data_IF_201032028280
#
_entry.id   IF_201032028280
#
_cell.length_a   1.000
_cell.length_b   1.000
_cell.length_c   1.000
_cell.angle_alpha   90.00
_cell.angle_beta   90.00
_cell.angle_gamma   90.00
#
_symmetry.space_group_name_H-M   'P 1'
#
loop_
_entity.id
_entity.type
_entity.pdbx_description
1 polymer ?
#
# COMPACT_ATOMS: atom_id res chain seq x y z
N UNK A 1 14.86 -18.01 13.06
CA UNK A 1 13.73 -17.75 11.79
C UNK A 1 14.43 -17.64 10.42
N UNK A 2 13.74 -18.53 9.38
CA UNK A 2 13.83 -18.47 8.18
C UNK A 2 13.94 -17.29 7.36
N UNK A 3 14.39 -16.54 7.15
CA UNK A 3 14.94 -15.68 5.97
C UNK A 3 14.13 -15.59 4.48
N UNK A 4 13.07 -16.59 4.58
CA UNK A 4 12.56 -17.12 3.69
C UNK A 4 12.09 -15.40 2.02
N UNK A 5 12.01 -14.97 1.57
CA UNK A 5 11.93 -13.91 0.61
C UNK A 5 10.62 -13.84 0.92
N UNK A 6 9.65 -12.43 1.26
CA UNK A 6 8.60 -12.29 0.92
C UNK A 6 7.95 -12.73 -0.56
N UNK A 7 6.93 -13.17 -0.78
CA UNK A 7 6.61 -13.59 -2.64
C UNK A 7 5.43 -12.80 -2.86
N UNK A 8 5.66 -11.76 -3.58
CA UNK A 8 4.51 -10.49 -3.96
C UNK A 8 4.18 -10.77 -5.44
N UNK A 9 2.77 -10.55 -5.78
CA UNK A 9 2.66 -10.62 -7.00
C UNK A 9 1.69 -9.20 -6.98
N UNK A 10 2.38 -8.52 -8.07
CA UNK A 10 1.82 -6.95 -8.63
C UNK A 10 0.83 -7.33 -9.79
N UNK A 11 -0.39 -6.72 -9.61
CA UNK A 11 -0.90 -7.14 -10.83
C UNK A 11 -1.93 -6.03 -10.99
N UNK A 12 -2.09 -5.81 -12.34
CA UNK A 12 -3.31 -4.50 -12.79
C UNK A 12 -4.53 -5.17 -13.62
N UNK A 13 -5.82 -5.27 -13.47
CA UNK A 13 -6.92 -5.30 -13.23
C UNK A 13 -7.48 -5.55 -15.06
N UNK A 14 -6.37 -4.59 -15.79
CA UNK A 14 -6.48 -4.41 -16.94
C UNK A 14 -5.68 -5.53 -17.97
N UNK A 15 -6.05 -5.90 -19.33
CA UNK A 15 -5.09 -6.89 -19.94
C UNK A 15 -3.78 -5.64 -20.45
N UNK A 16 -2.53 -6.40 -20.82
CA UNK A 16 -1.43 -5.41 -21.56
C UNK A 16 -1.95 -4.75 -22.27
N UNK A 17 -1.92 -3.38 -22.62
CA UNK A 17 -2.41 -2.27 -23.51
C UNK A 17 -1.17 -1.42 -23.29
N UNK A 18 -0.78 -1.43 -24.19
CA UNK A 18 0.58 -0.02 -24.38
C UNK A 18 0.02 1.39 -23.99
N UNK A 19 -0.56 2.03 -24.46
CA UNK A 19 -1.19 3.45 -24.10
C UNK A 19 -2.22 3.52 -22.90
N UNK A 20 -2.16 2.56 -21.85
CA UNK A 20 -2.72 1.93 -20.67
C UNK A 20 -1.86 2.02 -19.55
N UNK A 21 -2.59 2.26 -18.00
CA UNK A 21 -2.24 1.74 -16.92
C UNK A 21 -1.81 0.65 -16.75
N UNK A 22 -1.26 0.10 -17.93
CA UNK A 22 -0.31 -1.45 -17.51
C UNK A 22 1.12 -1.43 -16.58
N UNK A 23 1.35 -2.88 -16.47
CA UNK A 23 1.95 -3.18 -15.17
C UNK A 23 3.25 -2.44 -15.60
N UNK A 24 3.87 -2.00 -16.55
CA UNK A 24 5.39 -1.52 -17.12
C UNK A 24 5.12 -0.04 -16.40
N UNK A 25 4.16 0.66 -15.90
CA UNK A 25 3.77 1.87 -15.40
C UNK A 25 4.43 1.71 -13.81
N UNK A 26 4.45 0.45 -13.64
CA UNK A 26 4.66 0.59 -12.28
C UNK A 26 6.07 -0.17 -11.80
N UNK A 27 7.19 0.12 -12.59
CA UNK A 27 8.57 -0.55 -12.63
C UNK A 27 8.79 0.20 -11.80
N UNK A 28 9.15 1.08 -11.33
CA UNK A 28 9.77 1.84 -9.95
C UNK A 28 9.75 1.31 -9.05
N UNK A 29 8.70 1.19 -8.62
CA UNK A 29 7.93 0.65 -7.27
C UNK A 29 7.99 -1.06 -6.76
N UNK A 30 8.20 -2.14 -8.39
CA UNK A 30 8.14 -3.19 -8.81
C UNK A 30 10.16 -3.41 -8.43
N UNK A 31 10.77 -2.51 -8.94
CA UNK A 31 12.27 -2.50 -8.63
C UNK A 31 12.60 -2.33 -7.32
N UNK A 32 12.32 -1.14 -6.81
CA UNK A 32 12.64 -0.85 -5.83
C UNK A 32 12.45 -1.78 -4.65
N UNK A 33 11.22 -3.02 -4.97
CA UNK A 33 10.78 -3.79 -4.20
C UNK A 33 11.35 -5.05 -4.09
N UNK A 34 11.82 -5.24 -5.55
CA UNK A 34 13.17 -6.09 -5.53
C UNK A 34 14.34 -6.02 -5.46
N UNK A 35 14.82 -4.86 -5.09
CA UNK A 35 16.25 -4.32 -4.16
C UNK A 35 16.56 -4.59 -2.83
N UNK A 36 15.24 -5.09 -2.38
CA UNK A 36 15.42 -4.90 -0.84
C UNK A 36 15.97 -6.23 -0.46
N UNK A 37 16.47 -6.08 0.44
CA UNK A 37 17.30 -7.55 1.33
C UNK A 37 17.23 -7.26 2.45
N UNK A 38 17.65 -8.38 3.26
CA UNK A 38 17.29 -8.72 4.46
C UNK A 38 19.17 -8.58 4.68
N UNK A 39 19.21 -8.42 6.53
CA UNK A 39 20.47 -8.04 7.24
C UNK A 39 21.64 -8.68 6.50
N UNK A 40 21.54 -10.04 6.58
CA UNK A 40 22.14 -11.23 5.83
C UNK A 40 22.99 -10.79 4.47
N UNK A 41 21.84 -9.94 3.46
CA UNK A 41 22.53 -9.77 1.70
C UNK A 41 20.86 -10.24 1.27
N UNK A 42 20.39 -11.28 1.99
CA UNK A 42 19.81 -12.02 1.08
C UNK A 42 18.69 -11.42 0.49
N UNK A 43 17.91 -11.88 -0.78
CA UNK A 43 16.69 -10.87 -0.72
C UNK A 43 15.62 -10.90 -0.27
N UNK A 44 15.13 -9.96 0.54
CA UNK A 44 13.53 -9.60 1.06
C UNK A 44 12.40 -9.58 0.39
N UNK A 45 12.18 -9.44 -0.78
CA UNK A 45 11.21 -9.86 -1.99
C UNK A 45 11.58 -10.34 -2.96
N UNK A 46 10.82 -11.21 -3.28
CA UNK A 46 10.31 -11.84 -4.67
C UNK A 46 9.34 -11.48 -5.60
N UNK A 47 9.57 -10.60 -6.85
CA UNK A 47 8.03 -9.71 -7.22
C UNK A 47 8.06 -10.39 -8.54
N UNK A 48 6.88 -10.88 -8.73
CA UNK A 48 6.02 -10.92 -10.12
C UNK A 48 5.11 -10.01 -9.99
N UNK A 49 5.53 -9.37 -11.59
CA UNK A 49 4.79 -8.38 -12.21
C UNK A 49 3.78 -8.36 -13.20
N UNK A 50 2.80 -8.69 -13.48
CA UNK A 50 2.04 -8.51 -14.19
C UNK A 50 0.65 -7.87 -14.69
N UNK A 51 0.40 -8.04 -15.90
CA UNK A 51 -1.40 -7.43 -15.98
C UNK A 51 -2.08 -8.56 -15.96
N UNK A 52 -3.49 -8.46 -15.76
CA UNK A 52 -4.25 -9.58 -15.89
C UNK A 52 -4.36 -10.37 -17.47
N UNK A 53 -5.13 -11.22 -17.54
CA UNK A 53 -5.25 -11.61 -19.08
C UNK A 53 -6.55 -11.09 -19.31
N UNK A 54 -7.24 -11.99 -20.39
CA UNK A 54 -8.15 -11.70 -21.23
C UNK A 54 -9.36 -11.45 -20.13
N UNK A 55 -10.17 -9.82 -20.67
CA UNK A 55 -11.30 -9.64 -19.53
C UNK A 55 -12.21 -10.28 -19.42
N UNK A 56 -13.41 -10.37 -18.93
CA UNK A 56 -14.47 -11.15 -18.71
C UNK A 56 -14.32 -13.20 -18.70
N UNK A 57 -12.97 -13.20 -18.57
CA UNK A 57 -13.26 -14.52 -18.34
C UNK A 57 -11.84 -14.60 -16.97
N UNK A 58 -12.20 -16.05 -15.97
CA UNK A 58 -10.85 -15.91 -14.85
C UNK A 58 -9.52 -15.60 -15.32
N UNK A 59 -9.03 -14.97 -14.93
CA UNK A 59 -7.62 -14.80 -14.88
C UNK A 59 -7.16 -15.70 -14.66
N UNK A 60 -5.79 -16.50 -15.11
CA UNK A 60 -5.76 -18.10 -14.68
C UNK A 60 -4.52 -18.03 -13.43
N UNK A 61 -3.99 -16.84 -12.99
CA UNK A 61 -2.85 -16.86 -11.55
C UNK A 61 -4.46 -16.29 -10.64
N UNK A 62 -5.08 -15.10 -10.78
CA UNK A 62 -5.84 -14.79 -9.79
C UNK A 62 -6.74 -15.90 -9.38
N UNK A 63 -7.32 -16.75 -10.19
CA UNK A 63 -8.67 -17.84 -9.88
C UNK A 63 -8.07 -18.71 -9.47
N UNK A 64 -6.95 -18.80 -8.94
CA UNK A 64 -5.88 -19.61 -8.49
C UNK A 64 -5.07 -19.64 -7.22
N UNK A 65 -5.32 -18.36 -6.84
CA UNK A 65 -3.99 -17.46 -6.08
C UNK A 65 -4.45 -17.98 -4.52
N UNK A 66 -5.46 -18.60 -4.34
CA UNK A 66 -5.21 -19.23 -2.55
C UNK A 66 -4.83 -20.59 -2.99
N UNK A 67 -4.12 -21.15 -4.09
CA UNK A 67 -3.06 -22.37 -4.27
C UNK A 67 -1.58 -22.27 -4.68
N UNK A 68 -1.28 -21.02 -4.95
CA UNK A 68 0.02 -19.97 -5.28
C UNK A 68 1.05 -20.27 -3.93
N UNK A 69 2.19 -19.83 -3.91
CA UNK A 69 3.16 -19.58 -2.88
C UNK A 69 3.32 -18.46 -3.26
N UNK A 70 2.59 -17.33 -3.30
CA UNK A 70 2.25 -16.28 -2.76
C UNK A 70 2.29 -15.53 -1.27
N UNK A 71 2.67 -15.09 -0.55
CA UNK A 71 2.76 -13.98 0.44
C UNK A 71 1.71 -13.20 0.60
N UNK A 72 1.84 -12.18 -0.97
CA UNK A 72 1.05 -11.35 -1.07
C UNK A 72 0.58 -10.78 -2.37
N UNK A 73 -0.91 -10.31 -2.64
CA UNK A 73 -1.10 -9.91 -4.15
C UNK A 73 -1.38 -8.36 -3.62
N UNK A 74 -0.67 -7.25 -4.35
CA UNK A 74 -0.97 -6.19 -4.68
C UNK A 74 -1.89 -5.61 -6.28
N UNK A 75 -2.86 -5.55 -5.98
CA UNK A 75 -4.01 -5.69 -7.08
C UNK A 75 -4.09 -3.72 -7.31
N UNK A 76 -3.50 -3.53 -8.14
CA UNK A 76 -4.10 -1.92 -8.79
C UNK A 76 -4.92 -2.03 -9.52
N UNK A 77 -5.92 -1.39 -9.29
CA UNK A 77 -7.63 -1.52 -10.12
C UNK A 77 -7.40 -0.29 -10.60
N UNK A 78 -7.91 -0.25 -12.33
CA UNK A 78 -7.31 0.46 -13.59
C UNK A 78 -8.70 -0.28 -14.39
N UNK A 79 -9.71 -0.53 -14.30
CA UNK A 79 -10.65 -0.98 -14.62
C UNK A 79 -12.08 -0.57 -14.60
N UNK A 80 -13.12 -0.49 -15.45
CA UNK A 80 -14.30 0.49 -15.26
C UNK A 80 -15.75 -0.57 -15.00
N UNK A 81 -15.19 -1.24 -13.99
CA UNK A 81 -15.80 -2.49 -13.76
C UNK A 81 -15.72 -3.77 -14.06
N UNK A 82 -15.51 -4.30 -14.72
CA UNK A 82 -15.02 -5.99 -15.81
C UNK A 82 -13.90 -6.43 -15.41
N UNK A 83 -12.95 -5.15 -14.57
CA UNK A 83 -11.48 -6.22 -14.19
C UNK A 83 -11.41 -7.25 -13.70
N UNK A 84 -12.41 -7.77 -12.58
CA UNK A 84 -11.99 -8.86 -11.47
C UNK A 84 -13.74 -9.70 -11.98
N UNK A 85 -13.03 -11.08 -12.45
CA UNK A 85 -13.93 -12.27 -12.42
C UNK A 85 -14.71 -12.56 -11.23
N UNK A 86 -16.04 -12.85 -11.22
CA UNK A 86 -16.40 -13.88 -9.74
C UNK A 86 -15.57 -14.68 -9.32
N UNK A 87 -14.77 -15.52 -9.57
CA UNK A 87 -13.87 -16.79 -9.78
C UNK A 87 -12.07 -16.14 -9.15
N UNK A 88 -12.20 -15.23 -9.93
CA UNK A 88 -11.21 -14.26 -9.48
C UNK A 88 -10.78 -13.85 -7.74
N UNK A 89 -12.53 -13.27 -7.98
CA UNK A 89 -12.82 -12.75 -6.62
C UNK A 89 -12.82 -13.77 -5.21
N UNK A 90 -13.64 -14.92 -6.06
CA UNK A 90 -13.66 -16.04 -4.70
C UNK A 90 -12.45 -16.79 -4.42
N UNK A 91 -11.09 -16.82 -5.35
CA UNK A 91 -9.96 -17.22 -4.83
C UNK A 91 -9.01 -16.36 -4.32
N UNK A 92 -9.28 -15.24 -4.36
CA UNK A 92 -8.55 -14.01 -3.64
C UNK A 92 -9.09 -13.79 -2.32
N UNK A 93 -10.60 -13.92 -1.88
CA UNK A 93 -10.60 -14.16 -0.51
C UNK A 93 -10.90 -15.01 0.08
N UNK A 94 -10.42 -16.57 -0.83
CA UNK A 94 -10.10 -17.91 -0.04
C UNK A 94 -8.49 -17.54 0.64
N UNK A 95 -7.44 -16.80 -0.23
CA UNK A 95 -6.54 -16.76 -0.26
C UNK A 95 -6.14 -15.51 0.76
N UNK A 96 -6.65 -14.34 1.19
CA UNK A 96 -6.79 -13.24 2.35
C UNK A 96 -7.46 -14.25 3.86
N UNK A 97 -8.16 -15.22 3.44
CA UNK A 97 -9.13 -15.89 4.43
C UNK A 97 -7.71 -17.11 4.91
N UNK A 98 -6.81 -17.74 4.02
CA UNK A 98 -5.69 -18.32 4.39
C UNK A 98 -4.24 -17.53 5.18
N UNK A 99 -4.72 -16.29 5.13
CA UNK A 99 -3.39 -15.24 5.87
C UNK A 99 -2.69 -14.37 4.67
N UNK A 100 -2.97 -14.97 3.56
CA UNK A 100 -2.13 -13.77 2.28
C UNK A 100 -2.76 -12.56 2.55
N UNK A 101 -1.57 -11.59 2.22
CA UNK A 101 -1.49 -10.73 2.25
C UNK A 101 -2.47 -9.82 0.97
N UNK A 102 -3.09 -8.05 1.18
CA UNK A 102 -3.49 -8.10 0.16
C UNK A 102 -4.12 -6.18 0.06
N UNK A 103 -2.77 -5.77 -0.46
CA UNK A 103 -2.90 -4.41 -1.13
C UNK A 103 -4.38 -4.16 -2.62
N UNK A 104 -4.93 -3.55 -2.10
CA UNK A 104 -6.24 -3.07 -3.29
C UNK A 104 -5.81 -1.77 -3.61
N UNK A 105 -5.63 -1.24 -4.59
CA UNK A 105 -5.67 0.17 -5.09
C UNK A 105 -7.49 0.36 -5.84
N UNK A 106 -7.78 2.11 -5.98
CA UNK A 106 -8.78 2.56 -6.68
C UNK A 106 -8.45 3.37 -7.76
N UNK A 107 -8.84 4.23 -8.46
CA UNK A 107 -8.68 5.68 -8.88
C UNK A 107 -10.14 6.18 -8.91
N UNK A 108 -9.96 7.44 -9.45
CA UNK A 108 -11.29 8.46 -9.14
C UNK A 108 -12.19 7.64 -9.76
N UNK A 109 -13.79 8.36 -10.01
CA UNK A 109 -15.16 8.04 -10.56
C UNK A 109 -15.33 6.37 -9.89
N UNK A 110 -15.08 5.78 -10.95
CA UNK A 110 -15.84 4.19 -11.17
C UNK A 110 -14.74 3.62 -11.79
N UNK A 111 -12.95 3.59 -11.76
CA UNK A 111 -11.86 3.55 -12.22
C UNK A 111 -11.70 2.56 -10.64
N UNK A 112 -11.66 1.30 -11.18
CA UNK A 112 -11.00 -0.03 -10.30
C UNK A 112 -12.60 -0.60 -9.90
N UNK A 113 -13.47 -0.45 -10.11
CA UNK A 113 -14.71 -0.57 -9.41
C UNK A 113 -15.02 -1.94 -9.36
N UNK A 114 -14.82 -2.85 -10.21
CA UNK A 114 -14.21 -4.39 -9.94
C UNK A 114 -14.02 -4.74 -8.28
N UNK A 115 -13.28 -4.07 -7.63
CA UNK A 115 -12.82 -4.81 -6.60
C UNK A 115 -14.03 -4.56 -5.51
N UNK A 116 -15.32 -3.95 -5.54
CA UNK A 116 -16.55 -4.10 -5.11
C UNK A 116 -16.41 -5.51 -4.61
N UNK A 117 -16.30 -6.39 -5.64
CA UNK A 117 -16.49 -7.48 -5.52
C UNK A 117 -15.83 -8.77 -4.67
N UNK A 118 -14.44 -7.89 -4.02
CA UNK A 118 -13.67 -8.51 -3.27
C UNK A 118 -13.81 -8.71 -1.43
N UNK A 119 -15.09 -8.84 -1.49
CA UNK A 119 -15.97 -8.93 -0.23
C UNK A 119 -15.44 -7.48 0.87
N UNK A 120 -14.89 -7.97 1.75
CA UNK A 120 -14.25 -7.28 3.27
C UNK A 120 -13.72 -5.68 2.57
N UNK A 121 -12.36 -5.91 1.95
CA UNK A 121 -11.91 -5.12 1.82
C UNK A 121 -12.23 -4.12 0.18
N UNK A 122 -12.84 -4.74 -0.34
CA UNK A 122 -13.48 -3.87 -1.69
C UNK A 122 -14.57 -3.34 -0.86
N UNK A 123 -14.86 -3.52 0.49
CA UNK A 123 -16.23 -2.38 0.78
C UNK A 123 -15.65 -1.23 1.00
N UNK A 124 -14.40 -1.15 1.45
CA UNK A 124 -13.38 -0.05 1.85
C UNK A 124 -13.75 0.96 0.58
N UNK A 125 -14.09 0.67 -0.25
CA UNK A 125 -13.57 1.55 -2.05
C UNK A 125 -14.80 1.86 -2.22
N UNK A 126 -15.24 3.10 -2.01
CA UNK A 126 -16.35 3.71 -2.62
C UNK A 126 -16.40 4.26 -4.13
N UNK A 127 -17.41 4.23 -4.84
CA UNK A 127 -17.27 4.67 -6.47
C UNK A 127 -18.39 5.40 -6.58
N UNK A 128 -18.46 6.06 -7.86
CA UNK A 128 -19.34 7.26 -8.61
C UNK A 128 -21.14 6.23 -8.30
N UNK A 129 -20.67 5.17 -9.31
CA UNK A 129 -22.59 4.64 -9.12
C UNK A 129 -22.24 2.92 -8.54
N UNK A 130 -20.87 2.78 -7.84
CA UNK A 130 -21.46 1.41 -7.16
C UNK A 130 -20.55 1.52 -5.66
N UNK A 131 -20.90 0.60 -4.58
CA UNK A 131 -20.71 1.16 -3.59
C UNK A 131 -20.56 2.51 -2.68
N UNK A 132 -21.55 3.47 -3.04
CA UNK A 132 -21.52 4.50 -2.98
C UNK A 132 -21.21 4.93 -1.31
N UNK A 133 -20.33 6.20 -1.01
CA UNK A 133 -19.99 6.62 0.14
C UNK A 133 -21.18 7.08 0.77
N UNK A 134 -21.90 6.07 1.74
CA UNK A 134 -23.27 6.64 3.15
C UNK A 134 -23.44 7.79 3.62
N UNK A 135 -22.42 8.51 3.49
CA UNK A 135 -22.15 10.00 3.93
C UNK A 135 -22.08 11.15 2.34
N UNK A 136 -22.91 12.05 2.55
CA UNK A 136 -23.31 12.64 1.25
C UNK A 136 -22.53 13.81 1.60
N UNK A 137 -22.17 13.85 2.29
CA UNK A 137 -20.60 15.26 3.05
C UNK A 137 -19.01 14.83 1.97
N UNK A 138 -19.25 13.80 1.78
CA UNK A 138 -17.76 13.42 1.22
C UNK A 138 -17.85 13.26 -0.26
N UNK A 139 -19.31 13.52 -0.66
CA UNK A 139 -19.12 12.92 -1.92
C UNK A 139 -19.01 14.34 -2.90
N UNK A 140 -18.04 15.19 -2.99
CA UNK A 140 -17.87 16.34 -3.60
C UNK A 140 -16.35 16.24 -4.32
N UNK A 141 -16.66 17.16 -5.42
CA UNK A 141 -15.67 17.13 -6.55
C UNK A 141 -14.74 18.35 -6.29
N UNK A 142 -13.56 18.14 -5.80
CA UNK A 142 -12.56 19.08 -5.34
C UNK A 142 -11.68 19.49 -6.53
N UNK A 143 -11.27 18.60 -7.55
CA UNK A 143 -10.44 19.17 -8.69
C UNK A 143 -11.76 19.58 -9.71
N UNK A 144 -11.44 20.53 -10.42
CA UNK A 144 -12.97 21.58 -11.02
C UNK A 144 -11.86 22.01 -12.62
N UNK A 145 -10.45 20.97 -12.71
CA UNK A 145 -9.77 21.49 -14.07
C UNK A 145 -10.51 20.85 -14.95
N UNK A 146 -10.54 19.40 -14.85
CA UNK A 146 -11.50 17.81 -15.43
C UNK A 146 -12.89 18.07 -14.80
N UNK A 147 -13.42 18.75 -15.75
CA UNK A 147 -14.97 18.72 -15.18
C UNK A 147 -15.62 18.24 -15.42
N UNK A 148 -15.08 16.83 -16.31
CA UNK A 148 -15.71 15.87 -16.86
C UNK A 148 -15.34 14.14 -15.60
N UNK A 149 -14.38 14.55 -14.59
CA UNK A 149 -14.46 13.69 -13.62
C UNK A 149 -15.26 14.14 -12.52
N UNK A 150 -16.09 13.13 -12.44
CA UNK A 150 -17.08 13.57 -11.36
C UNK A 150 -16.52 12.82 -9.94
N UNK A 151 -17.04 12.67 -8.79
CA UNK A 151 -17.10 12.01 -7.49
C UNK A 151 -16.63 10.74 -7.59
N UNK A 152 -16.09 10.07 -7.01
CA UNK A 152 -15.11 10.89 -6.37
C UNK A 152 -13.32 11.45 -6.55
N UNK A 153 -13.61 12.43 -6.34
CA UNK A 153 -12.55 13.05 -7.37
C UNK A 153 -11.66 14.36 -6.45
N UNK A 154 -10.94 13.87 -5.40
CA UNK A 154 -10.11 15.17 -4.56
C UNK A 154 -8.60 15.46 -4.84
N UNK A 155 -8.22 16.32 -4.77
CA UNK A 155 -7.20 16.92 -5.54
C UNK A 155 -6.08 17.01 -4.69
N UNK A 156 -4.99 16.03 -4.42
CA UNK A 156 -4.01 16.66 -3.24
C UNK A 156 -3.03 17.26 -4.08
N UNK A 157 -2.58 17.65 -5.34
CA UNK A 157 -1.72 18.21 -5.95
C UNK A 157 -1.26 17.43 -7.60
N UNK A 158 -0.57 18.04 -7.90
CA UNK A 158 -0.20 17.46 -9.44
C UNK A 158 0.25 15.98 -9.65
N UNK A 159 0.02 15.45 -10.61
CA UNK A 159 1.20 13.94 -10.64
C UNK A 159 2.63 14.66 -10.75
N UNK A 160 3.37 13.88 -10.28
CA UNK A 160 5.09 14.27 -9.75
C UNK A 160 5.15 15.04 -8.82
N UNK A 161 4.22 15.61 -7.81
CA UNK A 161 4.24 16.47 -6.72
C UNK A 161 4.01 15.38 -5.53
N UNK A 162 4.18 15.71 -4.75
CA UNK A 162 4.15 15.10 -2.81
C UNK A 162 3.13 15.60 -2.49
N UNK A 163 1.69 15.19 -1.46
CA UNK A 163 1.23 15.26 -0.65
C UNK A 163 2.14 14.83 1.04
N UNK A 164 1.85 15.83 1.90
CA UNK A 164 1.70 16.14 3.40
C UNK A 164 0.44 14.81 4.17
N UNK A 165 0.75 13.94 4.77
CA UNK A 165 -0.64 12.78 5.35
C UNK A 165 -0.30 13.66 6.67
N UNK A 166 -1.73 13.28 6.77
CA UNK A 166 -1.73 12.97 8.36
C UNK A 166 -2.40 11.64 8.74
N UNK A 167 -1.71 11.18 9.54
CA UNK A 167 -2.23 10.23 10.85
C UNK A 167 -2.90 9.89 11.69
N UNK A 168 -4.23 8.77 11.67
CA UNK A 168 -5.44 9.06 11.97
C UNK A 168 -5.06 7.68 13.20
N UNK A 169 -5.19 8.42 14.43
CA UNK A 169 -4.93 7.44 15.64
C UNK A 169 -4.16 6.95 16.01
N UNK A 170 -3.79 6.40 16.62
CA UNK A 170 -2.77 5.32 16.95
C UNK A 170 -1.78 4.78 15.70
N UNK A 171 -0.53 5.56 15.22
CA UNK A 171 0.47 5.13 14.45
C UNK A 171 0.46 3.71 13.93
N UNK A 172 -0.01 3.30 12.95
CA UNK A 172 -0.22 1.95 12.03
C UNK A 172 1.50 1.30 11.74
N UNK A 173 2.34 0.49 12.17
CA UNK A 173 3.32 0.11 11.72
C UNK A 173 3.43 0.60 10.49
N UNK A 174 2.97 0.05 8.92
CA UNK A 174 2.66 0.79 8.17
C UNK A 174 3.33 1.99 7.77
N UNK A 175 3.17 3.24 8.31
CA UNK A 175 3.11 4.55 8.50
C UNK A 175 4.43 5.24 9.47
N UNK A 176 5.08 4.21 10.25
CA UNK A 176 6.24 4.28 10.78
C UNK A 176 7.66 4.67 9.98
N UNK A 177 8.62 5.52 10.22
CA UNK A 177 9.69 6.11 10.12
C UNK A 177 10.66 6.52 11.12
N UNK A 178 11.04 5.79 11.76
CA UNK A 178 11.91 6.23 12.89
C UNK A 178 13.31 6.98 12.29
N UNK A 179 13.66 6.92 10.59
CA UNK A 179 14.48 7.94 10.39
C UNK A 179 14.37 9.32 10.05
N UNK A 180 12.28 9.43 9.84
CA UNK A 180 12.04 10.65 9.73
C UNK A 180 11.98 11.56 11.13
N UNK A 181 11.80 12.82 11.01
CA UNK A 181 11.43 13.54 12.05
C UNK A 181 9.89 13.60 12.35
N UNK A 182 9.64 13.05 13.72
CA UNK A 182 8.18 12.53 14.78
C UNK A 182 8.37 10.76 14.49
N UNK A 183 9.34 10.30 13.61
CA UNK A 183 9.07 8.81 13.70
C UNK A 183 8.60 8.58 12.15
N UNK A 184 7.40 9.25 11.63
CA UNK A 184 6.24 8.72 10.88
C UNK A 184 6.77 9.02 9.57
N UNK A 185 5.74 8.15 9.04
CA UNK A 185 5.84 8.35 7.21
C UNK A 185 5.19 9.55 7.21
N UNK A 186 5.48 10.63 6.47
CA UNK A 186 4.85 11.95 6.21
C UNK A 186 4.80 12.50 4.68
N UNK A 187 4.38 11.75 3.94
CA UNK A 187 4.61 12.26 2.20
C UNK A 187 4.25 10.48 1.52
N UNK A 188 2.92 10.86 0.81
CA UNK A 188 2.68 9.86 -0.57
C UNK A 188 3.14 10.83 -1.77
N UNK A 189 3.39 9.91 -3.15
CA UNK A 189 2.81 10.85 -4.20
C UNK A 189 1.88 11.71 -4.31
N UNK A 190 1.52 12.29 -5.16
CA UNK A 190 -0.03 13.26 -4.94
C UNK A 190 -0.49 13.09 -6.39
N UNK A 191 -1.86 13.10 -6.31
CA UNK A 191 -3.31 12.79 -7.82
C UNK A 191 -3.82 14.13 -7.56
N UNK A 192 -4.24 14.31 -9.09
CA UNK A 192 -5.60 15.39 -8.26
C UNK A 192 -6.24 14.90 -9.16
N UNK A 193 -6.62 13.66 -9.00
CA UNK A 193 -7.79 12.92 -8.77
C UNK A 193 -8.04 11.84 -8.10
N UNK A 194 -8.01 11.59 -6.87
CA UNK A 194 -7.85 10.74 -5.60
C UNK A 194 -9.38 10.48 -5.71
N UNK A 195 -9.21 9.08 -5.13
CA UNK A 195 -10.45 7.95 -5.10
C UNK A 195 -10.62 8.50 -3.52
N UNK A 196 -12.33 7.75 -3.47
CA UNK A 196 -12.31 7.48 -2.32
C UNK A 196 -12.57 6.11 -1.45
N UNK A 197 -11.70 6.09 0.18
CA UNK A 197 -11.65 5.20 0.87
C UNK A 197 -12.37 4.98 2.06
N UNK A 198 -12.85 4.15 3.09
CA UNK A 198 -13.46 4.32 3.89
C UNK A 198 -13.64 2.90 4.81
N UNK A 199 -13.41 3.02 6.20
CA UNK A 199 -13.59 1.72 7.04
C UNK A 199 -14.87 1.57 6.90
N UNK A 200 -15.18 -0.07 6.99
CA UNK A 200 -16.42 -0.86 6.94
C UNK A 200 -17.08 -0.50 7.83
N UNK A 201 -18.09 0.21 8.82
CA UNK A 201 -18.66 0.32 9.87
C UNK A 201 -19.39 -0.72 10.34
N UNK A 202 -19.17 -2.12 9.97
CA UNK A 202 -19.59 -3.67 10.59
C UNK A 202 -18.08 -4.06 10.59
N UNK A 203 -16.75 -3.51 10.05
CA UNK A 203 -15.33 -4.72 10.11
C UNK A 203 -14.36 -3.92 11.64
N UNK A 204 -15.02 -4.53 12.76
CA UNK A 204 -14.16 -3.98 13.50
C UNK A 204 -12.51 -4.23 13.07
N UNK A 205 -11.97 -4.83 12.50
CA UNK A 205 -10.56 -5.19 12.33
C UNK A 205 -10.43 -3.97 10.84
N UNK A 206 -11.11 -3.01 10.67
CA UNK A 206 -10.78 -1.99 9.26
C UNK A 206 -10.90 -0.32 10.25
N UNK A 207 -10.00 0.10 9.84
CA UNK A 207 -9.92 1.64 10.62
C UNK A 207 -8.86 2.82 9.00
N UNK A 208 -9.09 3.23 9.58
CA UNK A 208 -8.81 4.80 8.99
C UNK A 208 -7.46 4.87 9.29
N UNK A 209 -6.21 5.28 8.49
CA UNK A 209 -4.84 5.31 8.84
C UNK A 209 -4.05 6.60 9.00
N UNK A 210 -4.67 6.66 7.62
CA UNK A 210 -3.96 8.09 6.96
C UNK A 210 -5.10 8.59 6.17
N UNK A 211 -5.15 9.99 6.78
CA UNK A 211 -5.86 11.12 5.26
C UNK A 211 -5.08 12.10 4.97
N UNK A 212 -5.32 13.12 3.87
CA UNK A 212 -4.33 13.89 2.78
C UNK A 212 -5.92 14.90 3.22
N UNK A 213 -5.25 16.52 2.22
CA UNK A 213 -5.92 17.34 2.36
C UNK A 213 -5.88 17.94 0.67
N UNK A 214 -7.47 18.35 0.28
CA UNK A 214 -7.47 18.57 -0.98
C UNK A 214 -7.24 19.90 -0.83
N UNK A 215 -5.92 20.01 -1.93
CA UNK A 215 -5.97 21.70 -1.92
C UNK A 215 -7.03 22.62 -2.50
N UNK A 216 -7.99 22.34 -3.82
CA UNK A 216 -9.03 23.02 -3.58
C UNK A 216 -9.91 23.27 -2.73
N UNK A 217 -10.74 22.35 -1.74
CA UNK A 217 -11.24 22.93 -1.09
C UNK A 217 -11.15 23.41 0.35
N UNK A 218 -9.61 22.16 0.57
CA UNK A 218 -9.09 22.18 2.12
C UNK A 218 -9.48 20.82 2.66
N UNK A 219 -10.66 20.30 2.51
CA UNK A 219 -10.81 19.01 3.30
C UNK A 219 -10.21 18.10 3.23
N UNK A 220 -10.12 17.52 4.27
CA UNK A 220 -9.55 16.11 4.31
C UNK A 220 -10.44 15.18 3.49
N UNK A 221 -9.60 14.28 3.27
CA UNK A 221 -10.42 12.69 2.74
C UNK A 221 -9.12 11.74 3.39
N UNK A 222 -9.87 10.56 3.10
CA UNK A 222 -9.24 8.97 3.49
C UNK A 222 -8.32 8.60 2.66
N UNK A 223 -7.22 8.54 2.88
CA UNK A 223 -5.93 7.64 1.70
C UNK A 223 -5.82 5.82 2.02
N UNK A 224 -5.83 6.00 3.38
CA UNK A 224 -5.73 4.52 3.47
C UNK A 224 -6.40 4.05 4.77
N UNK A 225 -7.25 2.97 4.19
CA UNK A 225 -7.99 1.88 5.49
C UNK A 225 -6.92 0.31 5.34
N UNK A 226 -6.39 0.52 7.16
CA UNK A 226 -5.89 -0.85 7.01
C UNK A 226 -6.87 -2.12 7.68
N UNK A 227 -7.08 -2.83 7.46
CA UNK A 227 -7.72 -4.14 7.55
C UNK A 227 -6.71 -5.12 8.58
N UNK A 228 -6.80 -5.00 10.33
CA UNK A 228 -5.96 -6.10 10.68
C UNK A 228 -6.11 -7.66 10.60
N UNK A 229 -4.84 -8.18 10.75
CA UNK A 229 -5.21 -9.68 10.64
C UNK A 229 -5.81 -10.23 11.61
N UNK A 230 -7.29 -11.09 11.23
CA UNK A 230 -7.56 -12.09 12.22
C UNK A 230 -8.13 -12.93 12.18
N UNK A 231 -8.75 -13.98 12.68
CA UNK A 231 -9.20 -15.27 12.56
C UNK A 231 -9.86 -15.43 11.35
N UNK A 232 -10.38 -14.40 11.07
CA UNK A 232 -11.27 -14.80 9.71
C UNK A 232 -10.33 -14.27 8.03
N UNK A 233 -9.37 -13.69 8.03
CA UNK A 233 -8.31 -13.34 7.38
C UNK A 233 -7.17 -12.85 7.81
N UNK A 234 -6.27 -12.59 6.69
CA UNK A 234 -4.96 -11.92 6.42
C UNK A 234 -4.67 -10.30 6.07
N UNK A 235 -3.94 -9.74 7.04
CA UNK A 235 -3.75 -8.31 6.46
C UNK A 235 -3.94 -7.66 5.50
N UNK A 236 -4.68 -6.65 5.28
CA UNK A 236 -5.42 -5.48 4.25
C UNK A 236 -4.81 -4.40 4.50
N UNK A 237 -4.71 -3.84 2.88
CA UNK A 237 -4.81 -2.36 2.86
C UNK A 237 -5.44 -1.78 1.56
N UNK A 238 -6.57 -1.03 1.76
CA UNK A 238 -6.96 -0.32 0.82
C UNK A 238 -6.54 1.10 0.50
N UNK A 239 -6.01 1.17 -0.38
CA UNK A 239 -5.27 2.70 -0.97
C UNK A 239 -6.20 3.23 -2.08
N UNK A 240 -6.82 4.65 -1.33
CA UNK A 240 -7.41 5.47 -2.27
C UNK A 240 -7.20 6.01 -3.80
N UNK A 241 -6.04 5.31 -4.13
CA UNK A 241 -5.33 5.57 -5.47
C UNK A 241 -3.95 4.61 -5.88
N UNK A 242 -4.52 4.19 -7.26
CA UNK A 242 -2.88 3.54 -7.41
C UNK A 242 -1.65 4.47 -8.10
N UNK A 243 -2.13 5.86 -8.44
CA UNK A 243 -1.35 6.42 -8.57
C UNK A 243 -0.01 6.64 -7.63
N UNK A 244 -0.39 6.68 -6.48
CA UNK A 244 0.99 6.12 -5.38
C UNK A 244 2.07 5.54 -5.26
N UNK A 245 1.36 4.34 -6.48
CA UNK A 245 2.66 3.42 -6.85
C UNK A 245 3.00 3.37 -8.56
N UNK A 246 2.28 4.26 -9.12
CA UNK A 246 2.73 4.52 -10.33
C UNK A 246 4.21 5.25 -10.51
N UNK A 247 4.67 4.74 -11.95
CA UNK A 247 5.93 5.62 -11.92
C UNK A 247 6.00 7.17 -12.44
N UNK A 248 4.96 7.07 -13.13
CA UNK A 248 4.68 8.80 -13.62
C UNK A 248 3.94 9.76 -12.41
N UNK A 249 3.52 9.69 -11.00
CA UNK A 249 3.91 9.86 -9.86
C UNK A 249 5.18 9.91 -9.07
N UNK A 250 5.76 9.40 -9.16
CA UNK A 250 7.57 9.34 -8.89
C UNK A 250 8.75 10.00 -9.34
N UNK A 251 8.37 9.83 -11.11
CA UNK A 251 9.05 10.79 -11.90
C UNK A 251 8.12 11.16 -13.42
N UNK A 252 7.58 12.22 -13.44
CA UNK A 252 7.32 12.50 -14.71
C UNK A 252 7.85 12.32 -16.10
N UNK A 253 9.39 12.06 -16.15
CA UNK A 253 10.05 11.78 -17.41
C UNK A 253 9.82 10.26 -17.86
N UNK A 254 8.97 9.42 -16.42
CA UNK A 254 8.99 7.98 -16.78
C UNK A 254 7.63 8.12 -17.92
N UNK A 255 7.36 9.05 -18.13
CA UNK A 255 5.83 9.04 -18.92
C UNK A 255 4.45 8.91 -18.58
N UNK A 256 3.58 9.24 -19.43
CA UNK A 256 1.99 8.20 -18.72
C UNK A 256 1.38 7.78 -19.92
N UNK A 257 0.26 7.11 -19.91
CA UNK A 257 -0.55 7.11 -21.44
C UNK A 257 -1.07 8.23 -21.65
N UNK A 258 -1.27 8.28 -23.34
CA UNK A 258 -1.68 9.58 -23.64
C UNK A 258 -2.99 10.66 -23.92
N UNK A 259 -3.83 9.51 -22.37
CA UNK A 259 -5.07 10.55 -22.50
C UNK A 259 -4.94 11.25 -21.42
N UNK A 260 -3.54 11.00 -20.40
CA UNK A 260 -3.45 11.90 -19.26
C UNK A 260 -2.90 13.18 -20.33
N UNK A 261 -3.21 14.34 -20.10
CA UNK A 261 -3.09 15.69 -20.30
C UNK A 261 -2.63 16.85 -19.16
N UNK A 262 -2.63 16.56 -18.17
CA UNK A 262 -2.73 17.50 -16.86
C UNK A 262 -0.57 17.76 -17.27
N UNK A 263 -0.37 18.77 -16.88
CA UNK A 263 0.52 19.31 -16.41
C UNK A 263 1.17 18.88 -15.32
N UNK A 264 2.46 17.36 -15.20
CA UNK A 264 2.63 17.13 -14.32
C UNK A 264 3.59 17.91 -13.87
N UNK A 265 4.00 18.07 -12.20
CA UNK A 265 4.29 18.86 -11.29
C UNK A 265 5.84 18.14 -11.45
N UNK A 266 6.88 18.82 -10.33
CA UNK A 266 8.40 18.13 -10.16
C UNK A 266 9.27 18.23 -8.94
N UNK A 267 8.04 18.49 -7.78
CA UNK A 267 8.41 18.35 -6.36
C UNK A 267 8.96 17.29 -5.78
N UNK A 268 8.14 16.31 -6.47
CA UNK A 268 8.60 14.77 -5.57
C UNK A 268 10.34 14.55 -6.29
N UNK A 269 10.47 15.06 -7.23
CA UNK A 269 11.81 14.48 -8.00
C UNK A 269 12.60 15.28 -7.47
N UNK A 270 11.75 16.55 -6.72
CA UNK A 270 13.31 17.65 -5.70
C UNK A 270 13.48 17.51 -4.65
N UNK A 271 13.13 16.06 -3.88
CA UNK A 271 12.61 16.29 -2.35
C UNK A 271 13.08 14.74 -2.30
N UNK A 272 14.26 14.36 -1.60
CA UNK A 272 14.97 13.41 -1.42
C UNK A 272 14.04 13.22 -0.09
N UNK A 273 13.28 13.83 0.99
CA UNK A 273 12.69 13.10 2.16
C UNK A 273 11.05 12.56 1.37
N UNK A 274 10.84 13.39 0.40
CA UNK A 274 9.78 13.13 -0.18
C UNK A 274 9.45 11.88 -0.34
N UNK A 275 10.82 11.34 -1.51
CA UNK A 275 10.98 10.30 -2.03
C UNK A 275 11.24 9.12 -0.90
N UNK A 276 11.69 9.13 -0.02
CA UNK A 276 12.51 8.20 1.16
C UNK A 276 11.37 8.25 1.93
N UNK A 277 10.30 8.58 2.49
CA UNK A 277 8.97 8.54 3.06
C UNK A 277 8.31 7.65 1.97
N UNK A 278 8.14 7.52 0.76
CA UNK A 278 7.44 6.60 0.13
C UNK A 278 7.84 5.63 0.04
N UNK A 279 9.27 5.45 -0.25
CA UNK A 279 9.74 3.99 -0.32
C UNK A 279 9.93 3.32 1.29
N UNK A 280 9.72 3.89 2.12
CA UNK A 280 9.49 3.57 3.50
C UNK A 280 8.26 2.77 3.34
N UNK A 281 7.00 3.93 2.61
CA UNK A 281 5.67 3.04 2.88
C UNK A 281 5.50 1.79 2.24
N UNK A 282 6.34 1.54 1.02
CA UNK A 282 6.02 0.64 0.01
C UNK A 282 6.52 -0.70 0.62
N UNK A 283 8.16 -0.30 1.46
CA UNK A 283 8.65 -1.47 2.22
C UNK A 283 7.77 -1.83 3.33
N UNK A 284 7.27 -0.71 3.69
CA UNK A 284 6.51 -0.99 5.12
C UNK A 284 5.36 -2.26 4.83
N UNK A 285 4.59 -1.67 3.97
CA UNK A 285 3.24 -2.89 3.90
C UNK A 285 3.66 -3.81 3.29
N UNK A 286 5.01 -4.05 2.52
CA UNK A 286 5.21 -5.39 1.96
C UNK A 286 5.82 -6.27 3.09
N UNK A 287 6.28 -6.05 4.18
CA UNK A 287 7.09 -6.38 5.44
C UNK A 287 5.31 -6.50 6.40
N UNK A 288 4.90 -5.45 6.70
CA UNK A 288 3.54 -5.95 7.05
C UNK A 288 2.35 -6.89 6.93
N UNK A 289 2.23 -6.67 5.39
CA UNK A 289 1.24 -7.91 4.58
C UNK A 289 1.83 -9.18 4.80
N UNK A 290 2.97 -9.45 4.70
CA UNK A 290 3.62 -10.77 5.36
C UNK A 290 3.61 -11.61 6.59
N UNK A 291 3.12 -9.86 7.46
CA UNK A 291 3.22 -10.45 9.24
C UNK A 291 4.62 -10.29 9.48
N UNK A 292 5.00 -9.85 8.92
CA UNK A 292 6.32 -9.04 9.69
C UNK A 292 6.11 -7.86 9.73
N UNK A 293 7.01 -7.91 11.23
CA UNK A 293 6.82 -6.34 11.77
C UNK A 293 7.91 -5.55 11.18
N UNK A 294 7.62 -4.07 10.58
CA UNK A 294 8.57 -3.34 9.85
C UNK A 294 9.45 -3.03 10.46
N UNK A 295 9.58 -2.69 11.84
CA UNK A 295 10.19 -2.69 12.70
C UNK A 295 10.39 -3.20 13.54
N UNK A 296 11.40 -3.97 14.14
CA UNK A 296 11.71 -4.51 15.63
C UNK A 296 11.74 -3.32 16.37
N UNK A 297 11.21 -3.75 17.40
CA UNK A 297 11.22 -2.47 18.49
C UNK A 297 12.61 -1.97 18.74
N UNK A 298 13.08 -1.15 18.58
CA UNK A 298 14.15 -0.49 18.87
C UNK A 298 14.46 -0.58 20.18
N UNK A 299 13.39 -0.19 20.83
CA UNK A 299 13.62 -0.54 22.49
C UNK A 299 14.33 -1.69 22.72
N UNK A 300 13.48 -3.21 22.35
CA UNK A 300 14.02 -3.99 22.70
C UNK A 300 15.23 -4.64 21.82
N UNK A 301 15.75 -4.08 20.74
CA UNK A 301 16.96 -4.22 20.05
C UNK A 301 17.63 -3.50 20.99
N UNK A 302 17.91 -2.10 21.38
CA UNK A 302 18.91 -1.43 22.21
C UNK A 302 18.75 -2.17 23.51
N UNK A 303 17.81 -2.51 23.98
CA UNK A 303 17.82 -3.29 25.49
C UNK A 303 18.33 -4.86 25.55
N UNK A 304 17.86 -5.26 24.28
CA UNK A 304 19.04 -6.57 24.12
C UNK A 304 20.56 -6.19 23.73
N UNK A 305 21.11 -5.33 23.20
CA UNK A 305 22.36 -4.92 22.64
C UNK A 305 22.94 -4.34 24.22
N UNK A 306 22.02 -3.44 24.97
CA UNK A 306 22.80 -3.33 26.18
C UNK A 306 22.23 -4.46 27.19
N UNK A 307 21.88 -5.28 27.13
CA UNK A 307 22.07 -6.68 28.05
C UNK A 307 23.50 -7.52 27.83
N UNK A 308 23.27 -7.43 26.60
CA UNK A 308 24.55 -8.40 25.29
C UNK A 308 25.79 -7.35 26.61
N UNK A 309 26.07 -5.93 25.93
CA UNK A 309 26.94 -5.42 26.48
C UNK A 309 27.17 -5.38 28.00
N UNK A 310 26.47 -5.46 28.68
CA UNK A 310 26.11 -5.44 30.25
C UNK A 310 26.78 -7.14 30.74
N UNK A 311 26.52 -8.13 29.98
CA UNK A 311 27.21 -9.48 30.54
C UNK A 311 28.37 -9.51 30.20
N UNK A 312 29.07 -8.62 28.95
CA UNK A 312 30.33 -8.59 28.08
C UNK A 312 30.84 -7.90 29.39
N UNK A 313 30.17 -6.81 30.39
CA UNK A 313 31.28 -6.09 31.16
C UNK A 313 31.55 -6.50 32.22
N UNK A 314 30.62 -7.64 32.69
CA UNK A 314 30.67 -8.11 33.99
C UNK A 314 31.30 -9.25 33.67
N UNK A 315 32.45 -9.64 33.59
CA UNK A 315 33.01 -11.18 33.65
C UNK A 315 32.69 -11.58 35.26
N UNK A 316 32.17 -12.64 34.85
CA UNK A 316 31.94 -13.22 36.45
C UNK A 316 33.09 -13.54 37.30
N UNK A 317 32.83 -12.95 38.36
CA UNK A 317 33.98 -12.68 39.62
C UNK A 317 33.79 -14.05 40.27
N UNK A 318 34.89 -15.25 39.78
CA UNK A 318 35.46 -16.05 40.57
C UNK A 318 34.69 -16.01 42.36
N UNK A 319 33.77 -16.69 42.63
CA UNK A 319 33.81 -16.84 44.28
C UNK A 319 35.25 -16.64 45.23
N UNK A 320 35.15 -16.33 46.28
CA UNK A 320 36.41 -16.21 47.06
C UNK A 320 36.62 -17.92 47.26
N UNK A 321 37.88 -18.12 46.97
CA UNK A 321 38.18 -19.69 47.91
C UNK A 321 37.97 -19.86 49.18
N UNK A 322 37.15 -20.05 49.72
CA UNK A 322 37.28 -20.78 51.14
C UNK A 322 38.15 -21.33 52.00
N UNK A 323 38.78 -20.77 52.39
CA UNK A 323 40.23 -21.69 52.83
C UNK A 323 39.81 -22.18 54.32
N UNK A 324 39.81 -23.74 54.07
CA UNK A 324 39.42 -24.87 55.28
C UNK A 324 40.37 -24.97 55.94
N UNK A 325 40.86 -23.90 57.11
CA UNK A 325 41.45 -25.01 58.14
C UNK A 325 40.61 -25.24 59.20
#
# INVERSE_FOLDING_TARGET
MTNSPIRVLLQTTIPSIEDDWNIGRFSMMRDYLASLTNDDGSPLCLVTARDRAEPGRPDPILSTIDRSDFDELWLFAVDTGDGLHPEDCAAVGRFRSNGGGLLVTRDHMDLGSSVCSLGGIGRAHYFHSTNVDPDEANRVIDDRETSYILWPNYHSGANGDFQEIEVVGPPHPVLLDPAAPGGLIRYLPAHPHEGAVGAPVDDQTARVIATGTSKVSGRQFNLAVAFEPSADGGPGIAQSTFHHFADFNWDPAAGCPSFVDETPGTALAQSPEAQQSIRRYVRNVALWLAGREPFEDRKDHLDRQLDEALEESFPASDPPAVDSR
#
